data_IF_101949467646
#
_entry.id   IF_101949467646
#
_cell.length_a   1.000
_cell.length_b   1.000
_cell.length_c   1.000
_cell.angle_alpha   90.00
_cell.angle_beta   90.00
_cell.angle_gamma   90.00
#
_symmetry.space_group_name_H-M   'P 1'
#
loop_
_entity.id
_entity.type
_entity.pdbx_description
1 polymer ?
#
# COMPACT_ATOMS: atom_id res chain seq x y z
N UNK A 1 -15.53 19.41 21.18
CA UNK A 1 -16.40 18.99 20.44
C UNK A 1 -17.76 19.67 20.74
N UNK A 2 -18.21 20.12 21.62
CA UNK A 2 -19.33 20.43 22.09
C UNK A 2 -19.48 21.88 21.79
N UNK A 3 -18.34 22.84 21.80
CA UNK A 3 -18.68 24.36 21.50
C UNK A 3 -18.33 24.22 19.80
N UNK A 4 -17.78 22.83 19.15
CA UNK A 4 -18.12 23.01 17.40
C UNK A 4 -19.89 23.44 17.00
N UNK A 5 -20.60 22.17 17.53
CA UNK A 5 -21.55 22.08 17.11
C UNK A 5 -22.34 23.20 17.66
N UNK A 6 -22.47 23.88 18.66
CA UNK A 6 -22.97 24.88 19.28
C UNK A 6 -22.43 26.40 18.41
N UNK A 7 -21.79 26.29 17.85
CA UNK A 7 -21.04 27.09 16.56
C UNK A 7 -21.56 26.70 15.06
N UNK A 8 -21.43 25.48 14.71
CA UNK A 8 -22.37 24.97 13.71
C UNK A 8 -22.88 23.66 13.89
N UNK A 9 -24.19 23.98 14.07
CA UNK A 9 -25.35 22.89 14.52
C UNK A 9 -25.93 22.23 13.41
N UNK A 10 -25.50 22.86 11.75
CA UNK A 10 -25.51 21.76 10.53
C UNK A 10 -24.48 21.49 9.95
N UNK A 11 -22.89 20.57 10.90
CA UNK A 11 -22.13 20.15 10.62
C UNK A 11 -22.16 19.06 10.05
N UNK A 12 -22.23 18.68 8.90
CA UNK A 12 -22.43 17.26 8.50
C UNK A 12 -20.88 16.43 8.38
N UNK A 13 -19.58 17.04 8.41
CA UNK A 13 -18.54 16.46 8.10
C UNK A 13 -17.54 17.46 9.22
N UNK A 14 -16.69 16.40 9.97
CA UNK A 14 -15.65 16.85 10.86
C UNK A 14 -14.64 15.95 10.23
N UNK A 15 -13.18 16.63 9.88
CA UNK A 15 -12.06 15.42 10.06
C UNK A 15 -11.17 16.47 11.03
N UNK A 16 -9.68 15.98 11.62
CA UNK A 16 -9.10 16.38 12.20
C UNK A 16 -8.10 15.71 11.53
N UNK A 17 -7.06 16.68 11.45
CA UNK A 17 -5.88 16.27 11.07
C UNK A 17 -4.73 16.27 12.49
N UNK A 18 -4.02 15.07 12.78
CA UNK A 18 -3.11 15.64 13.52
C UNK A 18 -3.55 15.49 14.77
N UNK A 19 -4.35 15.20 15.62
CA UNK A 19 -5.22 14.85 16.38
C UNK A 19 -4.88 14.59 17.43
N UNK A 20 -3.76 15.12 18.43
CA UNK A 20 -3.05 14.82 19.64
C UNK A 20 -4.01 15.14 20.83
N UNK A 21 -4.90 14.74 21.67
CA UNK A 21 -5.65 14.73 22.41
C UNK A 21 -5.53 13.95 23.43
N UNK A 22 -5.24 14.28 24.84
CA UNK A 22 -5.19 13.28 26.22
C UNK A 22 -6.13 14.01 26.93
N UNK A 23 -7.56 13.37 26.12
CA UNK A 23 -8.83 14.01 27.01
C UNK A 23 -9.04 12.49 27.85
N UNK A 24 -8.66 12.61 28.79
CA UNK A 24 -9.15 12.03 30.41
C UNK A 24 -10.55 11.64 30.70
N UNK A 25 -11.64 11.23 29.45
CA UNK A 25 -12.70 10.80 29.64
C UNK A 25 -12.88 9.69 30.76
N UNK A 26 -13.30 10.69 32.06
CA UNK A 26 -13.91 9.51 32.89
C UNK A 26 -15.15 9.19 32.51
N UNK A 27 -15.31 7.73 32.62
CA UNK A 27 -16.36 6.68 32.13
C UNK A 27 -17.79 7.41 32.78
N UNK A 28 -18.09 8.77 32.87
CA UNK A 28 -19.48 9.36 34.09
C UNK A 28 -20.37 9.88 33.18
N UNK A 29 -20.12 10.22 32.32
CA UNK A 29 -21.01 11.09 31.19
C UNK A 29 -21.85 10.09 30.27
N UNK A 30 -22.08 9.22 30.22
CA UNK A 30 -23.28 8.16 29.45
C UNK A 30 -24.92 9.08 29.46
N UNK A 31 -25.20 9.16 30.45
CA UNK A 31 -26.63 10.10 30.28
C UNK A 31 -26.74 11.79 30.17
N UNK A 32 -25.42 12.45 29.62
CA UNK A 32 -25.51 13.66 29.71
C UNK A 32 -25.20 13.97 28.02
N UNK A 33 -25.01 13.21 27.40
CA UNK A 33 -24.50 13.91 25.45
C UNK A 33 -25.91 13.92 24.79
N UNK A 34 -26.18 15.22 24.53
CA UNK A 34 -27.07 15.21 23.51
C UNK A 34 -26.80 14.84 22.08
N UNK A 35 -27.29 13.69 22.01
CA UNK A 35 -27.51 13.72 20.15
C UNK A 35 -27.69 14.86 19.42
N UNK A 36 -26.60 14.67 18.15
CA UNK A 36 -26.42 15.84 17.00
C UNK A 36 -25.98 15.17 15.86
N UNK A 37 -26.69 16.29 14.74
CA UNK A 37 -26.04 15.24 13.12
C UNK A 37 -24.97 15.74 13.05
N UNK A 38 -24.19 14.57 12.86
CA UNK A 38 -22.85 14.22 11.81
C UNK A 38 -22.75 12.91 11.05
N UNK A 39 -22.69 13.27 9.82
CA UNK A 39 -22.71 12.31 8.78
C UNK A 39 -21.05 11.46 8.73
N UNK A 40 -20.06 12.10 8.51
CA UNK A 40 -19.06 12.08 8.43
C UNK A 40 -17.82 12.45 9.66
N UNK A 41 -17.36 11.57 10.24
CA UNK A 41 -16.34 11.86 11.12
C UNK A 41 -14.54 11.01 10.39
N UNK A 42 -13.70 11.80 10.57
CA UNK A 42 -12.11 11.56 10.38
C UNK A 42 -11.56 12.16 11.50
N UNK A 43 -10.54 11.24 11.77
CA UNK A 43 -9.31 11.38 12.52
C UNK A 43 -7.74 10.55 12.03
N UNK A 44 -7.44 11.68 11.51
CA UNK A 44 -5.56 10.77 11.03
C UNK A 44 -4.83 11.51 11.67
N UNK A 45 -3.66 10.82 11.53
CA UNK A 45 -2.44 11.63 11.93
C UNK A 45 -2.47 11.42 13.34
N UNK A 46 -3.18 11.95 14.47
CA UNK A 46 -3.39 12.18 15.60
C UNK A 46 -2.75 10.71 16.51
N UNK A 47 -2.38 10.68 17.72
CA UNK A 47 -1.65 9.84 18.67
C UNK A 47 -3.23 9.71 19.43
N UNK A 48 -3.64 8.92 18.72
CA UNK A 48 -5.02 8.10 19.33
C UNK A 48 -5.00 7.05 20.57
N UNK A 49 -3.92 7.29 21.48
CA UNK A 49 -3.90 6.42 22.17
C UNK A 49 -4.85 6.66 23.50
N UNK A 50 -5.51 7.05 23.62
CA UNK A 50 -6.82 7.32 24.81
C UNK A 50 -8.22 7.31 24.14
N UNK A 51 -8.89 6.04 23.88
CA UNK A 51 -9.97 5.83 23.23
C UNK A 51 -11.15 6.42 23.56
N UNK A 52 -11.29 7.13 24.70
CA UNK A 52 -12.27 7.39 26.04
C UNK A 52 -13.09 8.36 25.52
N UNK A 53 -12.45 9.44 23.91
CA UNK A 53 -13.60 9.90 23.48
C UNK A 53 -14.63 9.18 22.05
N UNK A 54 -14.17 8.03 22.06
CA UNK A 54 -15.08 7.39 21.02
C UNK A 54 -16.42 6.78 21.68
N UNK A 55 -16.44 6.78 22.72
CA UNK A 55 -17.33 6.56 23.47
C UNK A 55 -17.99 7.85 23.41
N UNK A 56 -17.92 9.16 24.07
CA UNK A 56 -18.73 10.22 22.78
C UNK A 56 -18.82 10.13 22.12
N UNK A 57 -18.32 9.72 20.65
CA UNK A 57 -19.17 9.60 19.46
C UNK A 57 -20.22 8.85 19.41
N UNK A 58 -19.80 7.95 19.70
CA UNK A 58 -21.04 6.41 19.57
C UNK A 58 -22.30 7.20 19.98
N UNK A 59 -22.05 8.11 21.26
CA UNK A 59 -23.68 8.69 21.41
C UNK A 59 -23.89 9.61 20.92
N UNK A 60 -22.99 11.07 20.79
CA UNK A 60 -23.40 11.73 19.79
C UNK A 60 -23.78 11.82 18.62
N UNK A 61 -23.30 11.05 18.25
CA UNK A 61 -23.46 11.02 16.71
C UNK A 61 -24.17 9.30 15.98
N UNK A 62 -25.23 9.11 16.75
CA UNK A 62 -26.42 7.58 16.23
C UNK A 62 -26.79 7.74 14.82
N UNK A 63 -26.61 8.61 13.75
CA UNK A 63 -26.65 8.46 12.37
C UNK A 63 -25.50 8.51 11.57
N UNK A 64 -24.17 8.43 12.07
CA UNK A 64 -23.02 8.34 11.26
C UNK A 64 -22.72 7.50 10.19
N UNK A 65 -22.60 8.18 9.34
CA UNK A 65 -22.32 6.64 7.85
C UNK A 65 -20.79 6.92 7.94
N UNK A 66 -20.16 7.89 7.77
CA UNK A 66 -18.47 7.43 7.73
C UNK A 66 -18.11 7.56 9.17
N UNK A 67 -17.32 6.87 9.74
CA UNK A 67 -16.51 6.48 10.48
C UNK A 67 -14.84 6.13 10.06
N UNK A 68 -13.96 7.03 9.62
CA UNK A 68 -12.44 6.48 9.79
C UNK A 68 -11.45 7.20 10.33
N UNK A 69 -10.75 6.40 10.70
CA UNK A 69 -9.78 6.72 12.51
C UNK A 69 -8.45 5.99 11.89
N UNK A 70 -7.28 6.87 11.52
CA UNK A 70 -6.24 6.50 11.81
C UNK A 70 -5.11 6.76 12.41
N UNK A 71 -4.62 5.90 13.29
CA UNK A 71 -3.35 6.27 14.47
C UNK A 71 -2.26 6.42 13.95
N UNK A 72 -1.78 7.71 14.08
CA UNK A 72 -0.20 7.70 13.56
C UNK A 72 0.58 7.07 14.55
N UNK A 73 0.91 6.01 13.72
CA UNK A 73 2.57 4.85 14.57
C UNK A 73 3.71 5.26 14.24
N UNK A 74 4.39 6.05 15.10
CA UNK A 74 5.57 6.57 14.86
C UNK A 74 6.24 5.46 14.93
N UNK A 75 7.25 5.15 13.98
CA UNK A 75 7.75 3.38 13.65
C UNK A 75 8.97 4.03 14.17
N UNK A 76 9.39 5.07 15.14
CA UNK A 76 10.72 5.24 15.61
C UNK A 76 10.44 4.77 17.19
N UNK A 77 9.26 4.73 17.68
CA UNK A 77 9.07 5.33 18.76
C UNK A 77 8.37 3.43 19.40
N UNK A 78 8.17 2.89 18.09
CA UNK A 78 7.63 1.44 18.06
C UNK A 78 9.28 0.57 18.76
N UNK A 79 10.65 0.55 18.25
CA UNK A 79 11.90 0.30 18.59
C UNK A 79 12.12 0.64 20.10
N UNK A 80 11.36 1.32 20.54
CA UNK A 80 12.06 1.94 22.14
C UNK A 80 10.90 2.23 23.19
N UNK A 81 10.95 0.76 23.62
CA UNK A 81 9.41 0.76 24.66
C UNK A 81 8.18 0.39 24.78
N UNK A 82 7.42 0.32 25.17
CA UNK A 82 6.01 0.16 25.08
C UNK A 82 5.28 0.76 24.39
N UNK A 83 4.90 1.27 23.50
CA UNK A 83 4.20 2.35 23.20
C UNK A 83 2.56 1.76 23.48
N UNK A 84 2.91 2.65 24.55
CA UNK A 84 1.20 2.44 25.18
C UNK A 84 0.11 2.67 23.85
N UNK A 85 -0.05 1.56 23.50
CA UNK A 85 -1.00 1.78 22.20
C UNK A 85 -3.06 1.80 22.98
N UNK A 86 -2.90 2.33 23.99
CA UNK A 86 -3.82 2.46 25.10
C UNK A 86 -4.42 1.18 25.57
N UNK A 87 -5.18 0.91 26.29
CA UNK A 87 -5.73 0.18 27.28
C UNK A 87 -6.51 -0.84 25.62
N UNK A 88 -6.20 -1.89 25.35
CA UNK A 88 -6.72 -2.38 24.44
C UNK A 88 -8.08 -3.18 24.90
N UNK A 89 -8.56 -2.92 25.88
CA UNK A 89 -9.83 -3.53 26.22
C UNK A 89 -10.90 -2.22 26.08
N UNK A 90 -10.29 -1.22 26.57
CA UNK A 90 -10.98 0.30 26.51
C UNK A 90 -11.26 0.55 24.54
N UNK A 91 -10.18 0.10 23.80
CA UNK A 91 -10.67 0.33 22.53
C UNK A 91 -11.86 -0.89 22.11
N UNK A 92 -11.82 -2.01 22.58
CA UNK A 92 -12.64 -3.01 22.08
C UNK A 92 -14.21 -2.53 22.42
N UNK A 93 -13.89 -1.87 23.74
CA UNK A 93 -15.16 -1.57 24.01
C UNK A 93 -15.79 -0.34 23.39
N UNK A 94 -15.13 0.56 22.94
CA UNK A 94 -15.58 1.58 22.25
C UNK A 94 -15.73 1.43 21.23
N UNK A 95 -15.48 0.55 19.76
CA UNK A 95 -16.14 0.64 18.96
C UNK A 95 -17.02 -0.81 19.29
N UNK A 96 -17.62 -1.54 20.05
CA UNK A 96 -18.73 -1.97 20.10
C UNK A 96 -19.34 -1.12 20.87
N UNK A 97 -19.56 -0.55 21.15
CA UNK A 97 -20.31 0.97 21.40
C UNK A 97 -20.78 1.81 19.93
N UNK A 98 -19.97 1.85 19.36
CA UNK A 98 -19.73 2.21 18.13
C UNK A 98 -20.89 1.66 17.27
N UNK A 99 -20.67 0.99 16.91
CA UNK A 99 -21.25 -0.90 16.58
C UNK A 99 -22.71 -0.54 16.55
N UNK A 100 -22.95 -0.38 18.22
CA UNK A 100 -24.26 -0.18 18.64
C UNK A 100 -25.42 0.60 18.03
N UNK A 101 -24.40 1.73 19.17
CA UNK A 101 -25.07 3.42 18.13
C UNK A 101 -25.08 3.75 17.15
N UNK A 102 -24.34 3.71 16.43
CA UNK A 102 -24.33 3.84 14.60
C UNK A 102 -24.29 3.01 13.83
N UNK A 103 -25.86 2.75 13.85
CA UNK A 103 -26.73 2.04 12.98
C UNK A 103 -27.04 2.22 11.47
N UNK A 104 -26.49 3.14 11.15
CA UNK A 104 -26.67 3.79 10.02
C UNK A 104 -24.87 3.68 9.29
N UNK A 105 -24.01 2.97 9.85
CA UNK A 105 -22.70 3.31 9.45
C UNK A 105 -22.36 2.58 8.19
N UNK A 106 -22.02 3.01 7.23
CA UNK A 106 -21.86 2.27 6.09
C UNK A 106 -19.78 2.08 5.46
N UNK A 107 -18.90 3.08 6.31
CA UNK A 107 -17.62 3.64 6.46
C UNK A 107 -17.47 2.79 7.53
N UNK A 108 -16.52 2.15 7.77
CA UNK A 108 -15.83 2.32 9.26
C UNK A 108 -14.32 1.69 9.11
N UNK A 109 -13.16 2.54 9.33
CA UNK A 109 -11.76 2.25 9.18
C UNK A 109 -11.51 2.65 10.59
N UNK A 110 -10.85 1.58 10.84
CA UNK A 110 -9.62 1.54 11.84
C UNK A 110 -8.32 1.45 11.80
N UNK A 111 -7.23 2.12 11.20
CA UNK A 111 -6.08 1.71 10.60
C UNK A 111 -5.49 1.86 11.80
N UNK A 112 -4.53 1.27 12.39
CA UNK A 112 -3.78 1.12 13.18
C UNK A 112 -4.29 1.24 14.60
N UNK A 113 -5.48 0.38 14.64
CA UNK A 113 -6.15 0.37 15.85
C UNK A 113 -6.32 -1.30 16.27
N UNK A 114 -6.28 -1.72 17.50
CA UNK A 114 -6.68 -2.84 17.54
C UNK A 114 -8.07 -3.25 18.05
N UNK A 115 -8.65 -4.27 17.25
CA UNK A 115 -9.81 -4.30 17.19
C UNK A 115 -10.05 -5.81 17.50
N UNK A 116 -11.10 -6.93 17.70
CA UNK A 116 -11.50 -7.93 17.84
C UNK A 116 -12.65 -8.29 17.12
N UNK A 117 -12.89 -9.69 16.97
CA UNK A 117 -13.67 -10.83 16.15
C UNK A 117 -14.90 -10.25 16.48
N UNK A 118 -15.34 -9.96 18.03
CA UNK A 118 -16.60 -9.73 18.75
C UNK A 118 -17.39 -8.14 18.19
N UNK A 119 -16.15 -7.17 18.15
CA UNK A 119 -16.39 -6.14 17.84
C UNK A 119 -16.57 -6.29 16.04
N UNK A 120 -16.10 -6.28 15.30
CA UNK A 120 -16.96 -6.98 13.97
C UNK A 120 -18.43 -7.20 14.01
N UNK A 121 -18.13 -8.40 15.11
CA UNK A 121 -20.14 -9.34 14.40
C UNK A 121 -21.02 -8.27 15.14
N UNK A 122 -20.69 -7.02 15.89
CA UNK A 122 -22.01 -5.98 16.08
C UNK A 122 -22.26 -4.73 15.24
N UNK A 123 -20.93 -4.97 13.89
CA UNK A 123 -20.87 -3.98 13.13
C UNK A 123 -22.23 -4.01 12.51
N UNK A 124 -22.97 -3.28 12.17
CA UNK A 124 -24.24 -3.14 11.12
C UNK A 124 -24.35 -3.73 9.74
N UNK A 125 -25.05 -5.29 9.58
CA UNK A 125 -24.90 -5.08 7.39
C UNK A 125 -25.11 -4.21 6.71
N UNK A 126 -25.21 -2.68 7.42
CA UNK A 126 -24.92 -1.48 6.42
C UNK A 126 -23.59 -1.55 5.92
N UNK A 127 -22.63 -1.87 6.70
CA UNK A 127 -21.19 -1.73 6.41
C UNK A 127 -21.45 -2.52 4.79
N UNK A 128 -20.13 -1.32 3.96
CA UNK A 128 -19.46 -1.78 2.33
C UNK A 128 -18.17 -1.46 2.57
N UNK A 129 -17.67 -0.35 3.58
CA UNK A 129 -16.46 -0.28 3.63
C UNK A 129 -15.29 -0.35 4.94
N UNK A 130 -14.72 -1.44 5.06
CA UNK A 130 -14.22 -1.75 6.50
C UNK A 130 -12.35 -2.02 6.35
N UNK A 131 -11.91 -1.13 6.99
CA UNK A 131 -11.04 -0.63 7.26
C UNK A 131 -10.24 -1.53 8.58
N UNK A 132 -9.33 -2.33 8.81
CA UNK A 132 -8.79 -2.92 9.69
C UNK A 132 -7.16 -2.72 9.74
N UNK A 133 -6.54 -2.22 11.19
CA UNK A 133 -5.35 -1.77 11.04
C UNK A 133 -4.70 -3.10 12.14
N UNK A 134 -3.00 -3.18 12.59
CA UNK A 134 -2.65 -3.80 13.62
C UNK A 134 -3.03 -5.13 13.26
N UNK A 135 -2.25 -6.05 12.85
CA UNK A 135 -2.73 -7.14 12.42
C UNK A 135 -2.31 -8.85 13.31
N UNK A 136 -1.63 -8.33 14.53
CA UNK A 136 -1.22 -8.91 15.71
C UNK A 136 -2.21 -9.59 16.14
N UNK A 137 -3.32 -10.00 15.84
CA UNK A 137 -4.46 -10.65 16.05
C UNK A 137 -5.47 -10.98 15.11
N UNK A 138 -5.50 -11.04 13.63
CA UNK A 138 -6.34 -11.83 13.03
C UNK A 138 -6.58 -12.84 12.66
N UNK A 139 -7.58 -13.51 13.79
CA UNK A 139 -8.04 -14.72 13.65
C UNK A 139 -8.30 -15.43 12.57
N UNK A 140 -8.95 -16.61 12.29
CA UNK A 140 -10.06 -17.48 11.47
C UNK A 140 -11.18 -16.62 11.79
N UNK A 141 -11.63 -16.47 13.00
CA UNK A 141 -13.01 -15.67 13.89
C UNK A 141 -13.23 -14.11 12.97
N UNK A 142 -11.99 -13.41 13.18
CA UNK A 142 -11.92 -12.39 12.61
C UNK A 142 -12.37 -12.04 11.33
N UNK A 143 -11.94 -13.37 10.24
CA UNK A 143 -12.01 -13.06 8.64
C UNK A 143 -13.72 -13.77 8.79
N UNK A 144 -13.95 -14.65 9.54
CA UNK A 144 -15.30 -15.43 9.48
C UNK A 144 -16.66 -14.08 10.10
N UNK A 145 -16.05 -13.23 10.60
CA UNK A 145 -17.00 -11.89 11.03
C UNK A 145 -16.74 -11.10 9.74
N UNK A 146 -15.86 -10.76 9.29
CA UNK A 146 -15.64 -10.23 7.91
C UNK A 146 -16.81 -10.62 6.94
N UNK A 147 -16.68 -11.94 6.98
CA UNK A 147 -17.37 -12.93 5.95
C UNK A 147 -19.01 -12.48 5.93
N UNK A 148 -19.50 -12.09 7.07
CA UNK A 148 -20.50 -12.08 7.38
C UNK A 148 -21.12 -10.47 6.80
N UNK A 149 -20.36 -9.52 6.45
CA UNK A 149 -20.43 -8.38 5.85
C UNK A 149 -20.44 -8.32 4.44
N UNK A 150 -21.68 -7.94 3.54
CA UNK A 150 -21.44 -7.62 2.34
C UNK A 150 -20.26 -6.64 1.96
N UNK A 151 -19.46 -7.00 2.12
CA UNK A 151 -18.36 -5.66 1.64
C UNK A 151 -18.31 -5.62 0.32
N UNK A 152 -18.23 -4.35 -0.39
CA UNK A 152 -17.47 -3.76 -1.23
C UNK A 152 -16.05 -3.45 -1.85
N UNK A 153 -15.58 -2.45 -0.37
CA UNK A 153 -13.97 -2.22 -0.47
C UNK A 153 -13.80 -2.87 1.42
N UNK A 154 -12.58 -3.72 1.24
CA UNK A 154 -11.83 -4.35 2.39
C UNK A 154 -10.42 -3.74 2.30
N UNK A 155 -9.74 -2.78 3.37
CA UNK A 155 -8.62 -2.70 3.97
C UNK A 155 -8.11 -3.07 5.15
N UNK A 156 -7.02 -3.93 4.43
CA UNK A 156 -5.94 -4.88 5.52
C UNK A 156 -4.56 -3.95 6.00
N UNK A 157 -4.75 -3.54 6.78
CA UNK A 157 -2.92 -2.79 7.13
C UNK A 157 -2.63 -3.79 8.56
N UNK A 158 -0.98 -3.82 8.53
CA UNK A 158 -0.55 -4.30 9.69
C UNK A 158 0.76 -5.54 9.77
N UNK A 159 1.39 -6.39 10.53
CA UNK A 159 2.24 -7.13 10.51
C UNK A 159 1.51 -8.77 10.39
N UNK A 160 2.33 -9.26 9.16
CA UNK A 160 1.72 -10.43 8.81
C UNK A 160 2.24 -12.17 8.86
N UNK A 161 1.53 -12.47 9.90
CA UNK A 161 1.61 -13.58 10.06
C UNK A 161 0.47 -14.82 9.81
N UNK A 162 -0.41 -13.36 8.69
CA UNK A 162 -1.59 -14.39 8.23
C UNK A 162 -1.52 -15.60 7.42
N UNK A 163 -2.41 -16.51 7.12
CA UNK A 163 -2.22 -17.58 6.81
C UNK A 163 -3.26 -17.84 5.00
N UNK A 164 -2.28 -16.96 4.47
CA UNK A 164 -3.13 -16.32 2.71
C UNK A 164 -3.81 -17.00 2.68
N UNK A 165 -4.32 -18.78 2.45
CA UNK A 165 -5.11 -19.71 1.79
C UNK A 165 -6.44 -19.24 2.68
N UNK A 166 -6.12 -19.22 4.13
CA UNK A 166 -7.49 -18.85 4.97
C UNK A 166 -7.77 -17.44 4.84
N UNK A 167 -6.75 -16.57 4.81
CA UNK A 167 -7.51 -15.28 4.37
C UNK A 167 -8.61 -15.16 2.74
N UNK A 168 -7.88 -16.07 2.11
CA UNK A 168 -8.39 -16.09 0.91
C UNK A 168 -9.44 -17.13 0.54
N UNK A 169 -9.62 -18.01 1.49
CA UNK A 169 -10.57 -18.51 1.54
C UNK A 169 -12.07 -17.86 2.04
N UNK A 170 -11.56 -17.46 2.92
CA UNK A 170 -12.90 -16.50 3.89
C UNK A 170 -13.35 -14.90 2.50
N UNK A 171 -12.11 -14.55 2.18
CA UNK A 171 -12.21 -13.23 1.14
C UNK A 171 -13.14 -13.44 0.09
N UNK A 172 -13.16 -15.33 -0.39
CA UNK A 172 -13.55 -15.42 -1.78
C UNK A 172 -14.82 -16.02 -0.79
N UNK A 173 -15.99 -15.76 0.50
CA UNK A 173 -17.16 -15.55 0.74
C UNK A 173 -17.82 -13.99 0.11
N UNK A 174 -16.90 -13.18 0.67
CA UNK A 174 -17.30 -11.77 -0.02
C UNK A 174 -17.65 -11.48 -1.05
N UNK A 175 -18.73 -12.14 -1.62
CA UNK A 175 -19.18 -12.14 -3.53
C UNK A 175 -19.75 -10.70 -4.01
N UNK A 176 -19.85 -10.10 -2.85
CA UNK A 176 -19.58 -8.03 -3.04
C UNK A 176 -18.13 -7.33 -3.30
N UNK A 177 -17.28 -8.39 -3.00
CA UNK A 177 -16.10 -7.22 -2.84
C UNK A 177 -15.13 -7.01 -4.22
N UNK A 178 -15.21 -5.72 -3.96
CA UNK A 178 -14.33 -5.42 -5.80
C UNK A 178 -13.36 -4.49 -5.31
N UNK A 179 -13.19 -3.91 -4.34
CA UNK A 179 -11.48 -3.41 -3.76
C UNK A 179 -11.20 -4.00 -2.39
N UNK A 180 -9.58 -3.99 -2.59
CA UNK A 180 -9.08 -4.94 -1.94
C UNK A 180 -7.52 -4.34 -1.55
N UNK A 181 -7.18 -4.22 -0.45
CA UNK A 181 -6.04 -3.48 0.33
C UNK A 181 -5.79 -3.73 1.28
N UNK A 182 -4.24 -4.76 0.94
CA UNK A 182 -3.33 -5.49 1.82
C UNK A 182 -2.34 -4.39 2.03
N UNK A 183 -1.83 -4.06 3.24
CA UNK A 183 -0.41 -3.35 3.44
C UNK A 183 -0.19 -4.18 4.62
N UNK A 184 1.10 -4.93 4.08
CA UNK A 184 2.40 -5.50 5.20
C UNK A 184 3.13 -4.59 5.19
N UNK A 185 3.46 -3.68 4.81
CA UNK A 185 4.37 -3.04 4.42
C UNK A 185 5.22 -2.61 6.26
N UNK A 186 5.60 -3.10 7.16
CA UNK A 186 6.41 -2.55 8.39
C UNK A 186 7.42 -4.29 7.91
N UNK A 187 8.21 -4.06 7.70
CA UNK A 187 9.11 -5.48 8.04
C UNK A 187 10.07 -4.74 9.47
N UNK A 188 9.28 -5.01 10.71
CA UNK A 188 10.72 -5.05 11.71
C UNK A 188 12.00 -4.88 11.22
N UNK A 189 12.56 -3.84 11.65
CA UNK A 189 13.93 -3.57 11.14
C UNK A 189 14.99 -4.62 12.01
N UNK A 190 14.46 -5.36 12.64
CA UNK A 190 15.41 -6.20 14.02
C UNK A 190 14.22 -7.82 13.85
N UNK A 191 13.47 -7.80 12.84
CA UNK A 191 12.86 -9.20 12.99
C UNK A 191 13.21 -9.92 11.97
N UNK A 192 14.54 -10.94 11.86
CA UNK A 192 15.44 -11.70 11.35
C UNK A 192 14.06 -13.21 11.55
N UNK A 193 12.98 -13.14 11.87
CA UNK A 193 12.66 -14.39 11.86
C UNK A 193 12.09 -14.46 10.97
N UNK A 194 12.86 -15.94 10.50
CA UNK A 194 11.73 -16.87 9.59
C UNK A 194 10.36 -17.58 9.48
N UNK A 195 9.47 -16.38 9.79
CA UNK A 195 8.00 -16.38 9.37
C UNK A 195 7.94 -16.74 7.96
N UNK A 196 7.55 -18.09 7.53
CA UNK A 196 7.14 -18.40 5.98
C UNK A 196 6.22 -17.49 5.03
N UNK A 197 6.63 -16.01 5.24
CA UNK A 197 5.47 -15.19 4.59
C UNK A 197 5.64 -15.60 2.61
N UNK A 198 4.24 -15.52 2.26
CA UNK A 198 4.00 -16.23 1.24
C UNK A 198 4.37 -14.98 -0.03
N UNK A 199 5.07 -15.36 -1.19
CA UNK A 199 5.69 -14.57 -2.28
C UNK A 199 4.58 -13.59 -2.60
N UNK A 200 4.56 -12.39 -3.36
CA UNK A 200 3.27 -11.49 -4.25
C UNK A 200 2.82 -12.47 -4.76
N UNK A 201 3.08 -13.15 -5.40
CA UNK A 201 2.63 -13.95 -6.59
C UNK A 201 1.63 -15.39 -5.87
N UNK A 202 2.17 -15.55 -4.76
CA UNK A 202 0.89 -16.79 -4.31
C UNK A 202 -0.14 -15.97 -3.57
N UNK A 203 0.06 -15.07 -2.93
CA UNK A 203 -1.20 -13.86 -2.57
C UNK A 203 -2.03 -13.62 -3.68
N UNK A 204 -1.20 -13.10 -4.82
CA UNK A 204 -2.43 -12.73 -6.03
C UNK A 204 -2.80 -13.73 -6.42
N UNK A 205 -2.20 -14.96 -6.28
CA UNK A 205 -2.65 -16.27 -6.91
C UNK A 205 -3.75 -16.37 -5.95
N UNK A 206 -3.85 -16.86 -4.49
CA UNK A 206 -4.84 -17.17 -3.62
C UNK A 206 -6.06 -16.48 -3.98
N UNK A 207 -5.69 -14.63 -3.70
CA UNK A 207 -6.90 -14.19 -3.85
C UNK A 207 -7.15 -13.97 -5.00
N UNK A 208 -7.13 -13.95 -5.99
CA UNK A 208 -7.64 -14.10 -7.21
C UNK A 208 -8.18 -15.17 -7.95
N UNK A 209 -8.23 -16.14 -7.10
CA UNK A 209 -8.62 -17.59 -7.21
C UNK A 209 -9.83 -17.58 -6.41
N UNK A 210 -9.87 -17.09 -5.02
CA UNK A 210 -10.95 -17.09 -4.50
C UNK A 210 -12.32 -15.90 -4.41
N UNK A 211 -11.77 -14.41 -4.94
CA UNK A 211 -12.37 -13.10 -5.30
C UNK A 211 -12.53 -13.15 -6.22
N UNK A 212 -13.97 -13.83 -6.94
CA UNK A 212 -14.09 -13.43 -8.32
C UNK A 212 -14.64 -12.13 -9.09
N UNK A 213 -15.17 -11.40 -8.09
CA UNK A 213 -15.54 -9.97 -8.17
C UNK A 213 -14.51 -9.18 -8.01
N UNK A 214 -13.57 -9.10 -7.87
CA UNK A 214 -12.22 -8.12 -7.34
C UNK A 214 -12.03 -7.12 -8.72
N UNK A 215 -12.54 -6.31 -8.51
CA UNK A 215 -12.05 -5.18 -9.52
C UNK A 215 -10.26 -4.52 -9.39
N UNK A 216 -10.45 -3.99 -8.35
CA UNK A 216 -9.12 -3.60 -8.28
C UNK A 216 -8.44 -4.05 -6.81
N UNK A 217 -7.09 -4.43 -6.75
CA UNK A 217 -6.43 -4.91 -5.54
C UNK A 217 -5.01 -3.87 -5.60
N UNK A 218 -4.82 -3.32 -4.36
CA UNK A 218 -3.86 -3.03 -3.48
C UNK A 218 -2.94 -3.96 -2.69
N UNK A 219 -1.74 -3.73 -3.17
CA UNK A 219 -0.86 -4.98 -2.24
C UNK A 219 0.36 -3.98 -2.34
N UNK A 220 0.64 -3.82 -0.34
CA UNK A 220 1.60 -3.90 -0.26
C UNK A 220 3.00 -5.17 0.78
N UNK A 221 3.57 -5.24 0.14
CA UNK A 221 4.23 -6.38 1.02
C UNK A 221 5.85 -6.37 1.04
N UNK A 222 5.97 -6.08 2.38
CA UNK A 222 7.34 -6.20 2.20
C UNK A 222 8.54 -7.14 2.61
N UNK A 223 9.39 -7.01 1.26
CA UNK A 223 10.11 -7.89 0.28
C UNK A 223 10.62 -9.28 1.15
N UNK A 224 9.51 -10.47 0.16
CA UNK A 224 10.09 -12.01 0.25
C UNK A 224 11.21 -12.27 -0.30
N UNK A 225 11.93 -12.68 -0.43
CA UNK A 225 13.03 -13.29 -1.41
C UNK A 225 12.76 -14.76 -2.11
N UNK A 226 11.64 -15.36 -1.24
CA UNK A 226 11.28 -16.44 -2.30
C UNK A 226 10.76 -16.64 -3.37
N UNK A 227 11.51 -17.77 -3.99
CA UNK A 227 11.34 -18.15 -5.49
C UNK A 227 9.79 -18.12 -5.88
N UNK A 228 9.45 -17.43 -6.85
CA UNK A 228 7.75 -17.73 -7.31
C UNK A 228 8.02 -19.21 -7.60
N UNK A 229 6.60 -19.91 -7.41
CA UNK A 229 6.47 -21.30 -8.08
C UNK A 229 5.36 -20.87 -8.19
N UNK A 230 5.74 -20.81 -10.15
CA UNK A 230 4.36 -20.61 -11.11
C UNK A 230 3.02 -21.57 -10.75
N UNK A 231 2.18 -21.03 -10.20
CA UNK A 231 1.31 -22.20 -9.71
C UNK A 231 0.63 -23.36 -11.35
N UNK A 232 0.87 -24.14 -11.11
CA UNK A 232 0.57 -24.80 -12.15
C UNK A 232 -1.53 -25.42 -12.87
N UNK A 233 -1.79 -23.81 -12.27
CA UNK A 233 -3.38 -24.22 -12.10
C UNK A 233 -3.95 -23.46 -13.05
N UNK A 234 -5.14 -24.54 -14.32
CA UNK A 234 -5.66 -24.20 -14.68
C UNK A 234 -6.56 -23.29 -14.96
N UNK A 235 -5.99 -21.90 -15.06
CA UNK A 235 -6.38 -20.31 -14.81
C UNK A 235 -7.74 -20.03 -15.52
N UNK A 236 -8.72 -19.85 -14.83
CA UNK A 236 -10.09 -19.60 -14.87
C UNK A 236 -9.66 -17.39 -14.93
N UNK A 237 -10.47 -17.03 -16.01
CA UNK A 237 -9.72 -15.65 -16.53
C UNK A 237 -10.35 -14.97 -15.14
N UNK A 238 -9.89 -13.53 -14.79
CA UNK A 238 -10.31 -12.80 -13.65
C UNK A 238 -10.79 -11.32 -14.22
N UNK A 239 -11.89 -10.96 -13.33
CA UNK A 239 -12.21 -9.64 -13.43
C UNK A 239 -11.74 -8.51 -13.56
N UNK A 240 -9.98 -8.89 -12.96
CA UNK A 240 -9.13 -7.39 -12.29
C UNK A 240 -8.63 -6.53 -13.55
N UNK A 241 -9.25 -5.05 -13.17
CA UNK A 241 -9.05 -4.18 -13.97
C UNK A 241 -7.75 -2.92 -13.37
N UNK A 242 -7.72 -3.21 -11.90
CA UNK A 242 -6.20 -2.17 -10.97
C UNK A 242 -5.64 -3.05 -10.43
N UNK A 243 -4.02 -3.24 -10.50
CA UNK A 243 -3.32 -3.88 -9.89
C UNK A 243 -2.40 -2.28 -9.52
N UNK A 244 -2.48 -2.00 -7.99
CA UNK A 244 -1.19 -1.49 -7.15
C UNK A 244 -0.28 -2.32 -6.27
N UNK A 245 0.90 -2.48 -6.69
CA UNK A 245 2.38 -3.13 -5.98
C UNK A 245 2.72 -1.82 -5.37
N UNK A 246 3.07 -1.98 -4.00
CA UNK A 246 3.58 -1.26 -3.08
C UNK A 246 5.31 -1.78 -2.85
N UNK A 247 6.33 -1.27 -2.83
CA UNK A 247 7.28 -2.31 -2.27
C UNK A 247 7.60 -3.63 -2.29
N UNK A 248 7.20 -4.03 -3.23
CA UNK A 248 7.00 -5.64 -3.41
C UNK A 248 8.30 -6.16 -4.41
N UNK A 249 9.05 -7.28 -4.10
CA UNK A 249 9.73 -7.94 -5.29
C UNK A 249 9.55 -8.67 -5.91
N UNK A 250 9.36 -7.83 -7.49
CA UNK A 250 8.73 -8.47 -8.68
C UNK A 250 9.70 -9.49 -9.34
N UNK A 251 9.14 -10.57 -10.07
CA UNK A 251 10.00 -11.07 -11.49
C UNK A 251 9.04 -10.88 -12.65
N UNK A 252 9.12 -11.34 -13.51
CA UNK A 252 9.10 -11.74 -14.88
C UNK A 252 7.91 -12.41 -15.15
N UNK A 253 7.72 -13.14 -14.08
CA UNK A 253 6.65 -14.90 -14.23
C UNK A 253 5.44 -14.40 -13.28
N UNK A 254 5.41 -13.11 -12.90
CA UNK A 254 4.26 -12.46 -12.17
C UNK A 254 3.15 -11.95 -13.45
N UNK A 255 3.89 -11.00 -14.21
CA UNK A 255 3.63 -10.33 -15.32
C UNK A 255 3.33 -11.37 -16.28
N UNK A 256 3.85 -12.36 -16.89
CA UNK A 256 3.25 -13.61 -17.67
C UNK A 256 1.92 -14.00 -17.19
N UNK A 257 1.98 -14.17 -16.33
CA UNK A 257 0.97 -14.81 -15.31
C UNK A 257 -0.61 -14.37 -15.32
N UNK A 258 -0.38 -12.73 -14.32
CA UNK A 258 -1.32 -11.85 -14.93
C UNK A 258 -1.52 -11.25 -16.12
N UNK A 259 -1.01 -11.21 -17.42
CA UNK A 259 -1.44 -11.49 -18.60
C UNK A 259 -2.10 -12.51 -19.24
N UNK A 260 -2.29 -13.60 -18.38
CA UNK A 260 -3.31 -14.87 -18.90
C UNK A 260 -4.25 -14.99 -17.62
N UNK A 261 -3.85 -14.41 -16.61
CA UNK A 261 -5.01 -14.38 -15.36
C UNK A 261 -6.16 -13.52 -15.63
N UNK A 262 -5.30 -12.12 -16.18
CA UNK A 262 -6.25 -10.92 -16.27
C UNK A 262 -6.59 -10.20 -17.12
N UNK A 263 -7.02 -10.81 -18.26
CA UNK A 263 -7.36 -10.33 -19.77
C UNK A 263 -7.77 -8.87 -20.18
N UNK A 264 -8.56 -8.28 -18.66
CA UNK A 264 -9.01 -6.64 -17.93
C UNK A 264 -8.00 -6.28 -17.42
N UNK A 265 -7.27 -6.61 -17.27
CA UNK A 265 -6.10 -5.81 -16.68
C UNK A 265 -5.72 -4.31 -17.18
N UNK A 266 -6.48 -2.91 -17.18
CA UNK A 266 -6.05 -2.05 -17.71
C UNK A 266 -5.18 -1.05 -16.66
N UNK A 267 -4.98 -0.95 -15.46
CA UNK A 267 -3.98 -0.33 -14.67
C UNK A 267 -3.15 -0.90 -13.90
N UNK A 268 -1.76 -0.94 -14.02
CA UNK A 268 -0.76 -1.17 -13.38
C UNK A 268 0.30 -0.01 -12.78
N UNK A 269 -0.19 -0.09 -11.52
CA UNK A 269 1.07 0.65 -10.43
C UNK A 269 2.18 -0.09 -10.05
N UNK A 270 3.41 0.28 -9.99
CA UNK A 270 4.35 0.18 -9.49
C UNK A 270 4.95 0.92 -8.73
N UNK A 271 4.92 1.08 -7.34
CA UNK A 271 5.53 2.14 -6.33
C UNK A 271 5.98 1.38 -5.52
N UNK A 272 7.66 1.88 -5.84
CA UNK A 272 9.11 1.24 -4.86
C UNK A 272 9.10 0.33 -4.58
N UNK A 273 8.88 -0.47 -6.26
CA UNK A 273 9.37 -1.93 -5.94
C UNK A 273 10.57 -2.09 -6.86
N UNK A 274 10.40 -3.34 -6.26
CA UNK A 274 12.36 -3.84 -6.71
C UNK A 274 12.26 -4.95 -7.46
N UNK A 275 12.70 -5.01 -8.86
CA UNK A 275 13.54 -6.08 -9.07
C UNK A 275 14.42 -7.57 -8.40
N UNK A 276 13.84 -8.45 -8.59
CA UNK A 276 14.14 -9.82 -7.69
C UNK A 276 15.60 -10.23 -8.52
N UNK A 277 16.61 -10.15 -7.92
CA UNK A 277 18.05 -9.90 -8.65
C UNK A 277 17.62 -11.82 -9.23
N UNK A 278 18.62 -11.50 -10.86
CA UNK A 278 18.71 -12.42 -11.72
C UNK A 278 20.09 -12.17 -11.88
N UNK A 279 21.39 -12.74 -11.52
CA UNK A 279 23.03 -11.88 -12.17
C UNK A 279 23.32 -12.16 -13.09
N UNK A 280 22.22 -12.24 -14.27
CA UNK A 280 23.00 -12.52 -15.50
C UNK A 280 21.86 -11.61 -16.83
N UNK A 281 21.09 -10.63 -15.88
CA UNK A 281 19.97 -10.07 -16.27
C UNK A 281 19.36 -8.53 -15.84
N UNK A 282 20.25 -7.50 -17.11
CA UNK A 282 20.46 -5.90 -16.82
C UNK A 282 19.02 -5.26 -16.93
N UNK A 283 18.07 -6.04 -17.64
CA UNK A 283 16.43 -5.78 -18.57
C UNK A 283 15.66 -6.78 -17.48
N UNK A 284 14.76 -5.75 -17.35
CA UNK A 284 13.54 -6.66 -16.28
C UNK A 284 12.31 -6.00 -17.62
N UNK A 285 11.63 -7.24 -17.99
CA UNK A 285 10.46 -7.30 -18.84
C UNK A 285 9.37 -7.07 -18.55
N UNK A 286 8.46 -6.35 -18.59
CA UNK A 286 6.70 -6.53 -18.22
C UNK A 286 5.84 -7.11 -19.33
N UNK A 287 5.74 -8.10 -19.61
CA UNK A 287 5.35 -8.69 -21.03
C UNK A 287 3.94 -9.09 -20.70
N UNK A 288 2.78 -8.02 -21.48
CA UNK A 288 1.46 -8.04 -21.43
C UNK A 288 1.15 -7.69 -22.69
N UNK A 289 1.20 -8.34 -24.02
CA UNK A 289 1.51 -8.06 -25.13
C UNK A 289 -0.04 -7.84 -25.66
N UNK A 290 -0.87 -8.31 -24.87
CA UNK A 290 -2.64 -8.52 -25.39
C UNK A 290 -3.37 -7.14 -24.57
N UNK A 291 -2.70 -6.65 -23.63
CA UNK A 291 -3.38 -5.65 -22.69
C UNK A 291 -2.87 -3.80 -23.28
N UNK A 292 -3.82 -3.07 -22.93
CA UNK A 292 -4.29 -1.58 -22.96
C UNK A 292 -4.13 -1.62 -21.66
N UNK A 293 -2.89 -0.57 -21.68
CA UNK A 293 -2.66 -0.19 -19.98
C UNK A 293 -2.25 1.18 -19.77
N UNK A 294 -2.49 1.57 -18.79
CA UNK A 294 -2.03 2.72 -17.80
C UNK A 294 -1.25 2.44 -16.99
N UNK A 295 0.06 2.49 -17.09
CA UNK A 295 0.94 2.48 -15.77
C UNK A 295 0.90 3.36 -15.62
N UNK A 296 1.54 3.43 -14.34
CA UNK A 296 2.77 4.35 -13.11
C UNK A 296 3.21 3.80 -12.61
N UNK A 297 4.42 4.16 -13.05
CA UNK A 297 6.27 3.73 -12.36
C UNK A 297 6.59 4.89 -11.48
N UNK A 298 6.82 4.12 -10.13
CA UNK A 298 6.98 5.10 -9.28
C UNK A 298 8.36 4.63 -7.94
N UNK A 299 9.21 5.03 -8.57
CA UNK A 299 10.83 4.81 -7.58
C UNK A 299 10.95 3.08 -7.68
N UNK A 300 11.37 2.69 -8.58
CA UNK A 300 11.63 1.25 -9.08
C UNK A 300 13.10 1.06 -9.35
N UNK A 301 13.76 0.21 -8.41
CA UNK A 301 15.23 0.04 -8.20
C UNK A 301 15.10 -2.03 -8.10
N UNK A 302 16.35 -1.92 -8.36
CA UNK A 302 17.15 -3.19 -8.85
C UNK A 302 17.77 -3.28 -7.26
N UNK A 303 17.06 -4.87 -6.53
CA UNK A 303 17.63 -4.95 -5.28
C UNK A 303 18.45 -5.76 -5.28
N UNK A 304 19.81 -4.94 -4.41
CA UNK A 304 21.12 -5.37 -4.42
C UNK A 304 21.59 -5.20 -2.90
N UNK A 305 22.00 -6.55 -1.84
CA UNK A 305 22.16 -6.80 -0.92
C UNK A 305 23.01 -6.02 0.06
N UNK A 306 23.57 -4.95 -0.80
CA UNK A 306 24.23 -3.52 0.19
C UNK A 306 23.67 -2.44 -0.43
N UNK A 307 23.14 -2.06 -2.05
CA UNK A 307 22.54 -1.07 -2.07
C UNK A 307 21.71 -1.20 -3.13
N UNK A 308 20.67 -0.11 -3.36
CA UNK A 308 19.34 -0.06 -4.15
C UNK A 308 19.90 0.56 -5.43
N UNK A 309 20.14 -0.20 -6.60
CA UNK A 309 20.57 0.39 -7.88
C UNK A 309 19.48 0.88 -8.80
N UNK A 310 19.63 2.04 -9.12
CA UNK A 310 18.33 2.95 -9.64
C UNK A 310 18.19 2.61 -10.91
N UNK A 311 16.65 1.79 -11.63
CA UNK A 311 16.63 2.11 -12.77
C UNK A 311 16.24 3.54 -13.45
N UNK A 312 17.21 3.70 -14.21
CA UNK A 312 17.58 4.76 -15.61
C UNK A 312 16.60 4.88 -17.07
N UNK A 313 16.97 3.58 -17.38
CA UNK A 313 16.19 3.39 -18.34
C UNK A 313 14.90 2.87 -18.59
N UNK A 314 13.70 3.23 -19.30
CA UNK A 314 12.55 2.81 -19.51
C UNK A 314 12.16 2.67 -20.89
N UNK A 315 12.20 1.43 -21.72
CA UNK A 315 11.95 0.85 -22.95
C UNK A 315 10.06 0.82 -22.57
N UNK A 316 9.27 1.01 -23.94
CA UNK A 316 8.25 0.83 -24.19
C UNK A 316 7.64 0.54 -25.41
N UNK A 317 7.92 -0.64 -25.94
CA UNK A 317 7.30 -1.41 -26.66
C UNK A 317 6.21 -1.38 -27.20
N UNK A 318 5.68 -1.04 -28.25
CA UNK A 318 4.22 -1.34 -28.97
C UNK A 318 4.49 -1.65 -30.64
N UNK A 319 3.30 -1.84 -31.34
CA UNK A 319 3.69 -2.31 -32.88
C UNK A 319 3.79 -1.44 -33.39
N UNK A 320 4.32 -0.19 -33.22
CA UNK A 320 4.86 0.34 -34.13
C UNK A 320 5.91 1.04 -34.18
N UNK A 321 7.14 0.81 -32.92
CA UNK A 321 8.46 0.25 -32.42
C UNK A 321 8.65 0.67 -30.66
N UNK A 322 9.73 0.61 -30.31
CA UNK A 322 10.27 1.53 -29.05
C UNK A 322 10.45 2.57 -28.86
N UNK A 323 9.89 2.94 -27.94
CA UNK A 323 9.90 4.41 -27.21
C UNK A 323 11.41 4.16 -26.17
N UNK A 324 12.19 4.60 -25.38
CA UNK A 324 12.78 5.22 -24.46
C UNK A 324 12.88 6.22 -23.71
N UNK A 325 13.08 6.17 -22.46
CA UNK A 325 12.63 7.53 -21.93
C UNK A 325 14.18 7.39 -20.98
N UNK A 326 14.66 8.39 -20.29
CA UNK A 326 15.89 8.20 -19.55
C UNK A 326 15.52 9.35 -18.75
N UNK A 327 15.51 8.68 -17.48
CA UNK A 327 15.23 10.18 -15.71
C UNK A 327 16.55 10.53 -15.47
N UNK A 328 16.10 11.62 -16.35
CA UNK A 328 16.99 12.84 -16.09
C UNK A 328 17.39 13.31 -15.05
N UNK A 329 18.29 13.57 -14.15
CA UNK A 329 17.96 14.73 -12.62
C UNK A 329 18.23 16.47 -13.12
N UNK A 330 16.68 16.43 -12.77
CA UNK A 330 16.60 18.34 -12.70
C UNK A 330 17.17 18.50 -12.18
N UNK A 331 18.25 19.82 -11.76
CA UNK A 331 19.02 21.10 -11.62
C UNK A 331 17.78 20.99 -10.43
N UNK A 332 18.30 21.10 -8.94
CA UNK A 332 17.94 21.95 -8.15
C UNK A 332 17.25 23.33 -8.22
N UNK A 333 15.82 23.23 -8.51
CA UNK A 333 15.27 24.61 -7.79
C UNK A 333 15.18 24.90 -6.78
N UNK A 334 16.29 25.66 -6.07
CA UNK A 334 16.11 25.77 -4.79
C UNK A 334 14.57 26.41 -4.32
N UNK A 335 13.80 25.72 -4.24
CA UNK A 335 12.10 25.83 -3.55
C UNK A 335 12.58 26.69 -1.89
N UNK A 336 12.58 27.32 -2.00
CA UNK A 336 12.97 28.52 -0.69
C UNK A 336 12.32 27.92 0.58
N UNK A 337 11.96 27.21 0.79
CA UNK A 337 11.35 26.27 1.96
C UNK A 337 12.77 25.06 2.39
N UNK A 338 12.57 25.38 4.20
CA UNK A 338 13.78 24.56 4.73
C UNK A 338 13.38 23.42 5.06
N UNK A 339 12.87 22.61 3.49
CA UNK A 339 12.76 21.19 3.93
C UNK A 339 14.19 21.26 2.89
N UNK A 340 14.74 19.51 3.15
CA UNK A 340 15.70 19.12 2.73
C UNK A 340 15.52 19.30 0.79
N UNK A 341 17.36 19.02 0.60
CA UNK A 341 17.31 19.17 -0.83
C UNK A 341 16.63 18.16 -1.73
N UNK A 342 15.13 17.85 -2.08
CA UNK A 342 14.28 16.77 -2.82
C UNK A 342 15.41 17.10 -4.14
N UNK A 343 16.13 15.99 -4.64
CA UNK A 343 16.47 15.48 -6.05
C UNK A 343 15.35 15.05 -6.73
N UNK A 344 15.04 15.80 -7.75
CA UNK A 344 13.77 15.24 -8.56
C UNK A 344 14.70 14.96 -10.19
N UNK A 345 13.77 13.57 -10.42
CA UNK A 345 14.00 13.11 -11.90
C UNK A 345 13.08 12.86 -12.82
N UNK A 346 13.33 13.82 -13.82
CA UNK A 346 11.74 13.66 -14.90
C UNK A 346 12.46 12.71 -15.84
N UNK A 347 11.49 11.59 -16.23
CA UNK A 347 11.35 10.67 -17.76
C UNK A 347 11.42 12.10 -18.64
N UNK A 348 12.91 11.94 -19.38
CA UNK A 348 12.56 12.58 -20.96
C UNK A 348 13.01 11.74 -22.19
N UNK A 349 12.05 11.44 -23.13
CA UNK A 349 11.99 10.52 -24.22
C UNK A 349 13.71 10.94 -24.73
N UNK A 350 14.54 9.79 -24.81
CA UNK A 350 15.61 9.60 -25.42
C UNK A 350 16.04 10.63 -26.62
N UNK A 351 14.81 10.66 -27.77
CA UNK A 351 14.99 11.20 -29.17
C UNK A 351 15.36 12.64 -28.57
N UNK A 352 14.80 13.34 -27.78
CA UNK A 352 14.62 14.55 -27.16
C UNK A 352 16.11 14.73 -26.32
N UNK A 353 16.89 13.80 -25.92
CA UNK A 353 18.47 14.55 -25.57
C UNK A 353 18.97 15.39 -25.78
N UNK A 354 19.45 16.26 -25.48
CA UNK A 354 20.51 17.00 -26.11
C UNK A 354 22.52 16.63 -25.75
N UNK A 355 22.93 16.77 -26.62
CA UNK A 355 24.08 16.50 -26.70
C UNK A 355 24.90 16.18 -25.50
N UNK A 356 24.67 17.04 -24.47
CA UNK A 356 25.61 17.04 -23.43
C UNK A 356 24.55 15.48 -22.40
N UNK A 357 23.51 15.51 -22.50
CA UNK A 357 22.97 14.62 -22.21
C UNK A 357 22.86 13.24 -23.17
N UNK A 358 23.11 13.09 -24.19
CA UNK A 358 22.95 12.21 -25.30
C UNK A 358 24.75 11.22 -24.36
N UNK A 359 25.53 12.12 -23.99
CA UNK A 359 26.96 11.47 -23.44
C UNK A 359 26.65 11.34 -22.72
N UNK A 360 26.22 12.18 -21.51
CA UNK A 360 25.63 11.63 -20.47
C UNK A 360 25.30 10.24 -20.46
N UNK A 361 24.14 9.71 -21.32
CA UNK A 361 23.47 8.34 -21.24
C UNK A 361 24.97 7.27 -21.69
N UNK A 362 25.61 7.63 -22.43
CA UNK A 362 26.40 7.00 -23.45
C UNK A 362 27.62 6.46 -22.66
N UNK A 363 27.92 7.72 -21.45
CA UNK A 363 28.89 7.19 -20.36
C UNK A 363 28.47 6.45 -19.65
N UNK A 364 27.36 6.39 -19.32
CA UNK A 364 26.26 5.54 -18.06
C UNK A 364 26.23 3.87 -18.76
N UNK A 365 26.22 3.92 -20.22
CA UNK A 365 25.79 2.60 -20.75
C UNK A 365 27.13 1.71 -20.82
N UNK A 366 28.22 2.46 -21.51
CA UNK A 366 29.53 2.41 -21.22
C UNK A 366 30.12 1.28 -20.19
N UNK A 367 29.87 2.35 -18.85
CA UNK A 367 30.14 1.90 -17.88
C UNK A 367 29.82 0.83 -16.94
N UNK A 368 28.35 0.06 -17.70
CA UNK A 368 27.74 -0.92 -17.17
C UNK A 368 28.37 -2.28 -17.90
N UNK A 369 28.83 -1.66 -19.06
CA UNK A 369 29.85 -3.15 -19.96
C UNK A 369 31.54 -3.05 -19.33
N UNK A 370 31.84 -2.22 -18.70
CA UNK A 370 33.44 -2.51 -18.47
C UNK A 370 33.50 -3.03 -16.71
N UNK A 371 33.15 -3.44 -15.96
CA UNK A 371 33.71 -4.18 -14.78
C UNK A 371 33.30 -5.22 -14.40
N UNK A 372 33.88 -6.49 -14.59
CA UNK A 372 33.51 -7.84 -13.77
C UNK A 372 33.92 -6.86 -11.84
N UNK A 373 33.16 -7.72 -11.36
CA UNK A 373 32.71 -7.24 -9.87
C UNK A 373 34.35 -6.95 -9.23
N UNK A 374 34.89 -5.85 -9.27
CA UNK A 374 36.12 -5.79 -8.28
C UNK A 374 35.85 -6.34 -6.86
N UNK A 375 36.96 -6.59 -6.51
CA UNK A 375 36.98 -7.25 -4.88
C UNK A 375 36.61 -6.36 -3.68
N UNK A 376 35.50 -6.21 -2.95
CA UNK A 376 34.95 -5.37 -2.03
C UNK A 376 35.43 -4.89 -0.96
N UNK A 377 36.70 -5.97 -0.52
CA UNK A 377 37.40 -5.85 0.75
C UNK A 377 38.41 -4.99 0.89
N UNK A 378 38.81 -3.86 0.03
CA UNK A 378 39.64 -2.89 -0.29
C UNK A 378 39.37 -1.96 -0.69
N UNK A 379 37.87 -1.66 -1.29
CA UNK A 379 37.32 -0.43 -2.10
C UNK A 379 36.35 0.49 -0.54
N UNK A 380 37.17 1.87 -0.34
CA UNK A 380 35.97 2.31 0.21
C UNK A 380 35.26 3.42 -1.22
N UNK A 381 33.95 3.16 -0.90
CA UNK A 381 33.42 3.76 -2.25
C UNK A 381 32.70 5.35 -1.98
N UNK A 382 32.93 6.04 -2.96
CA UNK A 382 32.41 7.31 -3.16
C UNK A 382 30.86 6.78 -3.36
N UNK A 383 29.94 7.09 -2.49
CA UNK A 383 28.68 6.85 -2.53
C UNK A 383 27.93 6.97 -3.99
N UNK A 384 28.20 7.88 -4.85
CA UNK A 384 27.83 8.81 -5.86
C UNK A 384 27.56 8.43 -6.90
N UNK A 385 28.78 7.28 -7.18
CA UNK A 385 29.18 6.95 -8.72
C UNK A 385 28.29 5.49 -9.00
N UNK A 386 27.47 4.81 -7.93
CA UNK A 386 27.35 3.50 -8.25
C UNK A 386 26.07 3.30 -9.36
N UNK A 387 26.19 3.91 -10.08
CA UNK A 387 25.17 4.10 -11.78
C UNK A 387 25.12 2.89 -11.84
N UNK A 388 24.33 1.77 -11.80
CA UNK A 388 23.71 0.88 -13.13
C UNK A 388 22.13 1.31 -13.00
N UNK A 389 22.47 1.57 -14.57
CA UNK A 389 21.39 1.40 -14.64
C UNK A 389 20.24 0.16 -15.76
N UNK A 390 19.89 -0.13 -14.37
CA UNK A 390 18.62 -1.11 -14.59
C UNK A 390 17.68 -0.59 -15.82
N UNK A 391 17.01 -1.64 -16.28
CA UNK A 391 16.23 -1.40 -18.20
C UNK A 391 15.43 -1.78 -17.60
N UNK A 392 13.85 -1.24 -17.16
CA UNK A 392 12.70 -1.92 -17.43
C UNK A 392 12.10 -1.59 -18.73
N UNK A 393 11.54 -2.90 -19.18
CA UNK A 393 10.80 -2.94 -20.80
C UNK A 393 9.21 -3.32 -21.07
N UNK A 394 8.44 -2.51 -21.16
CA UNK A 394 7.03 -2.62 -20.98
C UNK A 394 6.56 -3.04 -22.54
N UNK A 395 5.72 -4.31 -22.69
CA UNK A 395 5.45 -4.97 -23.87
C UNK A 395 4.16 -5.40 -23.71
N UNK A 396 3.25 -4.40 -24.42
CA UNK A 396 1.77 -4.44 -24.24
C UNK A 396 1.31 -4.02 -25.78
N UNK A 397 -0.33 -4.28 -25.57
CA UNK A 397 -0.68 -3.73 -27.06
C UNK A 397 -0.72 -2.30 -27.45
N UNK A 398 -1.05 -1.40 -26.71
CA UNK A 398 -1.16 -0.34 -26.29
C UNK A 398 -0.88 0.89 -24.70
N UNK A 399 -1.03 1.75 -24.92
CA UNK A 399 -0.71 2.14 -23.49
C UNK A 399 -1.75 3.63 -23.76
N UNK A 400 -2.33 4.02 -22.82
CA UNK A 400 -3.39 4.60 -22.54
C UNK A 400 -2.71 5.82 -21.96
N UNK A 401 -1.72 5.61 -20.65
CA UNK A 401 -1.26 6.69 -20.10
C UNK A 401 0.29 5.52 -19.68
N UNK A 402 1.20 6.96 -19.70
CA UNK A 402 2.46 6.49 -19.01
C UNK A 402 3.35 7.14 -18.13
N UNK A 403 3.31 7.12 -16.98
CA UNK A 403 4.22 7.90 -16.11
C UNK A 403 4.96 7.44 -15.09
N UNK A 404 6.21 8.06 -15.04
CA UNK A 404 7.64 7.74 -14.41
C UNK A 404 7.92 8.38 -13.47
N UNK A 405 7.62 8.72 -12.26
CA UNK A 405 8.35 9.30 -11.41
C UNK A 405 9.25 8.92 -10.20
N UNK A 406 10.39 9.71 -10.22
CA UNK A 406 11.39 9.65 -9.24
C UNK A 406 10.98 10.84 -8.20
N UNK A 407 10.74 10.51 -6.71
CA UNK A 407 10.54 11.27 -5.43
C UNK A 407 11.23 10.82 -4.89
N UNK A 408 12.50 11.32 -4.27
CA UNK A 408 13.00 11.56 -3.26
C UNK A 408 12.80 12.16 -2.25
N UNK A 409 12.00 11.23 -1.55
CA UNK A 409 11.76 11.69 -0.34
C UNK A 409 12.80 11.41 1.16
N UNK A 410 13.90 12.38 1.36
CA UNK A 410 14.95 12.22 1.85
C UNK A 410 14.11 11.53 3.79
#
# INVERSE_FOLDING_TARGET
>A
MESIHSLLPQLETLEFLDFNHSLAYQRLLEPAVTPCHLRTFRCRGGAIYQPAWLFYIAFKYPDLITLDLEANVDVHLLDRREVDIGDVDTNKEAVLMIARHCRKLQVARWINFAIDHQSIDYLPLSVRDLGLGHFDGLSSATFQSIARLRLTSLVLQGTATIDVDEMANVLGQCNDLRDLTIDCGYPYVGIRRRTHTASTMDIIDAVLSRCQNLESMHLRIAYNDRPNVIPHCRTKRHALTCLTLVENSLDKSLFDYLAQRCPNLGQLRLWQCCRKKSHDQIEFAIHMPQHTLSVDIQNFYEHSFKWSRRCKLFGLTRPEGTWWYYMHKCREVEVRMHLESCHYEIAKEVRTLDTQEVCTLDRLLRYEKIKPYPDWTTYKPNWEEYVTCGIVHIHCKAINSFTINKKRVI
#
